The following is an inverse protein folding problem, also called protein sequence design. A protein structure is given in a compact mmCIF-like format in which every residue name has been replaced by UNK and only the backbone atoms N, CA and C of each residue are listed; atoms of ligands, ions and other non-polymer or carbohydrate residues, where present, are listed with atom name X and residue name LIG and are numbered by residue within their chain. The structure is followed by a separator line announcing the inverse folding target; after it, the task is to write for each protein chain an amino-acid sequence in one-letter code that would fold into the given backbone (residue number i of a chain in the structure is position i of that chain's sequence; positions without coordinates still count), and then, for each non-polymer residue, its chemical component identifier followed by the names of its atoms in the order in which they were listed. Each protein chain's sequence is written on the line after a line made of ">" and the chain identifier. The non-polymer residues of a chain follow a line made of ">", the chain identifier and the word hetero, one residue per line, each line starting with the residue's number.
data_IF_598120606584
#
_entry.id   IF_598120606584
#
_cell.length_a   1.000
_cell.length_b   1.000
_cell.length_c   1.000
_cell.angle_alpha   90.00
_cell.angle_beta   90.00
_cell.angle_gamma   90.00
#
_symmetry.space_group_name_H-M   'P 1'
#
loop_
_entity.id
_entity.type
_entity.pdbx_description
1 polymer ?
#
# COMPACT_ATOMS: atom_id res chain seq x y z
N UNK A 1 2.13 10.60 -18.63
CA UNK A 1 2.28 11.01 -17.08
C UNK A 1 3.86 10.99 -16.99
N UNK A 2 4.11 9.50 -17.12
CA UNK A 2 5.36 9.36 -16.67
C UNK A 2 7.04 10.09 -17.68
N UNK A 3 6.75 10.14 -18.93
CA UNK A 3 7.39 10.87 -20.15
C UNK A 3 6.86 12.60 -19.77
N UNK A 4 5.72 12.64 -19.29
CA UNK A 4 5.00 14.32 -19.21
C UNK A 4 5.32 15.07 -17.76
N UNK A 5 5.95 14.42 -16.74
CA UNK A 5 6.23 14.47 -15.44
C UNK A 5 6.31 16.03 -15.50
N UNK A 6 6.23 16.70 -16.21
CA UNK A 6 6.67 18.30 -16.81
C UNK A 6 5.56 18.76 -16.18
N UNK A 7 4.10 18.40 -16.48
CA UNK A 7 2.81 18.96 -16.17
C UNK A 7 2.59 18.25 -14.78
N UNK A 8 2.85 17.35 -13.97
CA UNK A 8 2.33 17.44 -13.06
C UNK A 8 3.01 17.31 -11.48
N UNK A 9 2.01 17.07 -10.40
CA UNK A 9 3.24 17.28 -9.34
C UNK A 9 3.72 16.15 -9.35
N UNK A 10 4.81 15.63 -9.13
CA UNK A 10 6.25 14.10 -8.76
C UNK A 10 7.06 14.33 -7.59
N UNK A 11 6.84 13.64 -7.30
CA UNK A 11 8.09 13.06 -5.95
C UNK A 11 8.36 11.54 -5.77
N UNK A 12 9.15 11.92 -4.17
CA UNK A 12 9.47 10.37 -3.71
C UNK A 12 9.09 10.12 -2.76
N UNK A 13 8.08 8.60 -1.76
CA UNK A 13 7.32 8.60 -1.17
C UNK A 13 8.37 7.96 -0.21
N UNK A 14 8.89 8.72 0.56
CA UNK A 14 9.61 7.88 2.26
C UNK A 14 8.69 7.27 2.70
N UNK A 15 9.14 6.33 3.31
CA UNK A 15 8.34 4.82 4.25
C UNK A 15 8.49 5.17 5.51
N UNK A 16 7.53 5.02 6.86
CA UNK A 16 7.19 5.66 7.61
C UNK A 16 7.36 4.13 8.60
N UNK A 17 7.12 3.16 8.00
CA UNK A 17 6.86 1.86 8.72
C UNK A 17 8.34 0.61 8.30
N UNK A 18 7.95 -0.51 8.94
CA UNK A 18 9.87 -1.37 8.44
C UNK A 18 8.35 -2.05 7.59
N UNK A 19 7.58 -2.50 7.68
CA UNK A 19 6.76 -3.56 6.64
C UNK A 19 6.53 -3.00 4.98
N UNK A 20 7.27 -3.18 4.42
CA UNK A 20 7.39 -2.36 3.03
C UNK A 20 7.38 -3.32 2.24
N UNK A 21 5.64 -3.71 2.54
CA UNK A 21 5.00 -5.25 1.94
C UNK A 21 3.26 -4.93 1.57
N UNK A 22 3.32 -5.76 0.03
CA UNK A 22 2.14 -5.18 -0.32
C UNK A 22 0.98 -4.39 0.34
N UNK A 23 0.69 -5.61 0.97
CA UNK A 23 -0.92 -5.45 1.83
C UNK A 23 -0.51 -4.85 2.88
N UNK A 24 0.45 -4.35 3.71
CA UNK A 24 0.57 -3.18 4.37
C UNK A 24 0.51 -2.15 3.62
N UNK A 25 1.20 -1.82 2.87
CA UNK A 25 1.34 -0.47 2.61
C UNK A 25 -0.15 -0.37 1.37
N UNK A 26 -0.37 -0.85 1.04
CA UNK A 26 -2.25 -0.96 0.24
C UNK A 26 -3.24 -0.19 1.88
N UNK A 27 -3.06 -0.60 2.91
CA UNK A 27 -3.58 -0.41 3.99
C UNK A 27 -3.37 0.83 4.32
N UNK A 28 -2.22 1.30 4.31
CA UNK A 28 -1.64 2.85 4.79
C UNK A 28 -2.28 3.51 3.43
N UNK A 29 -2.15 3.71 2.47
CA UNK A 29 -2.25 4.16 1.72
C UNK A 29 -4.08 4.91 1.90
N UNK A 30 -4.45 3.37 1.99
CA UNK A 30 -6.25 3.97 2.33
C UNK A 30 -6.63 4.65 3.94
N UNK A 31 -5.64 4.09 4.43
CA UNK A 31 -6.48 4.50 5.85
C UNK A 31 -5.12 5.65 6.71
N UNK A 32 -4.30 5.76 6.03
CA UNK A 32 -3.22 7.07 6.40
C UNK A 32 -2.61 6.23 7.91
N UNK A 33 -2.99 5.27 8.00
CA UNK A 33 -2.68 4.87 9.59
C UNK A 33 -1.06 3.58 9.40
N UNK A 34 -0.62 3.61 10.18
CA UNK A 34 0.54 2.63 10.36
C UNK A 34 0.16 1.00 10.76
N UNK A 35 1.22 0.35 10.60
CA UNK A 35 0.82 -1.02 10.94
C UNK A 35 0.14 -1.50 11.92
N UNK A 36 0.96 -0.85 13.05
CA UNK A 36 0.48 -1.60 14.04
C UNK A 36 -0.61 -1.05 14.57
N UNK A 37 -1.64 0.31 13.73
CA UNK A 37 -2.68 0.65 14.17
C UNK A 37 -3.87 -0.16 13.34
N UNK A 38 -3.67 -0.24 11.75
CA UNK A 38 -4.41 -1.31 10.63
C UNK A 38 -4.00 -2.67 10.93
N UNK A 39 -3.08 -3.02 11.63
CA UNK A 39 -3.24 -4.64 11.93
C UNK A 39 -2.43 -5.36 11.16
N UNK A 40 -2.56 -5.33 9.93
CA UNK A 40 -2.31 -5.51 8.30
C UNK A 40 -0.24 -5.37 8.50
N UNK A 41 -0.09 -6.57 9.28
CA UNK A 41 1.77 -6.35 9.41
C UNK A 41 2.27 -6.90 9.07
N UNK A 42 1.83 -8.02 7.25
CA UNK A 42 3.18 -8.31 6.37
C UNK A 42 1.97 -9.16 5.39
N UNK A 43 2.82 -9.81 4.58
CA UNK A 43 2.34 -10.59 3.34
C UNK A 43 1.47 -12.22 3.83
N UNK A 44 2.65 -12.51 4.95
CA UNK A 44 2.28 -13.70 6.02
C UNK A 44 2.16 -13.20 7.03
N UNK A 45 0.73 -13.61 7.81
CA UNK A 45 0.57 -13.50 9.18
C UNK A 45 0.03 -14.74 9.80
N UNK A 46 -0.26 -14.61 10.99
CA UNK A 46 -0.38 -15.44 11.76
C UNK A 46 -1.13 -15.76 13.06
N UNK A 47 -2.68 -15.93 13.56
CA UNK A 47 -3.69 -15.10 14.32
C UNK A 47 -3.78 -16.32 15.34
N UNK A 48 -2.35 -16.45 16.57
CA UNK A 48 -2.46 -17.57 17.67
C UNK A 48 -3.68 -17.79 18.07
N UNK A 49 -5.13 -17.22 18.47
CA UNK A 49 -5.78 -17.28 18.69
C UNK A 49 -6.74 -18.26 18.07
N UNK A 50 -7.11 -17.92 16.85
CA UNK A 50 -7.91 -18.29 16.14
C UNK A 50 -7.19 -19.75 15.07
N UNK A 51 -5.89 -20.19 15.09
CA UNK A 51 -4.64 -20.45 14.27
C UNK A 51 -4.87 -20.71 13.15
N UNK A 52 -5.78 -19.26 12.25
CA UNK A 52 -5.78 -18.98 10.77
C UNK A 52 -4.65 -18.41 10.35
N UNK A 53 -4.35 -18.43 9.14
CA UNK A 53 -2.98 -17.68 8.58
C UNK A 53 -3.52 -16.99 7.76
N UNK A 54 -3.09 -15.45 7.15
CA UNK A 54 -2.76 -14.74 6.63
C UNK A 54 -1.96 -15.18 5.39
N UNK A 55 -1.78 -15.41 4.16
CA UNK A 55 -0.56 -15.85 3.08
C UNK A 55 -1.55 -14.95 1.81
N UNK A 56 -0.45 -14.18 1.74
CA UNK A 56 -0.80 -13.50 0.52
C UNK A 56 -1.40 -14.03 -0.93
N UNK A 57 -2.23 -13.42 -1.46
CA UNK A 57 -2.82 -13.78 -2.52
C UNK A 57 -4.29 -14.34 -2.09
N UNK A 58 -5.20 -14.54 -3.47
CA UNK A 58 -6.31 -15.14 -3.23
C UNK A 58 -7.13 -16.64 -2.37
N UNK A 59 -7.30 -16.29 -1.30
CA UNK A 59 -7.62 -17.75 -1.02
C UNK A 59 -8.83 -17.14 0.94
N UNK A 60 -9.36 -18.50 1.22
CA UNK A 60 -10.58 -18.13 2.21
C UNK A 60 -10.14 -17.48 3.21
N UNK A 61 -8.89 -17.79 3.69
CA UNK A 61 -8.46 -16.88 5.04
C UNK A 61 -7.90 -15.77 4.67
N UNK A 62 -7.20 -15.40 3.46
CA UNK A 62 -6.99 -13.81 3.42
C UNK A 62 -8.22 -13.13 2.87
N UNK A 63 -9.57 -13.54 3.11
CA UNK A 63 -10.70 -13.00 2.55
C UNK A 63 -11.27 -12.55 4.38
N UNK A 64 -10.77 -13.16 5.53
CA UNK A 64 -11.78 -13.11 6.47
C UNK A 64 -11.38 -11.40 7.27
N UNK A 65 -12.62 -10.79 7.72
CA UNK A 65 -12.48 -10.00 8.21
C UNK A 65 -11.33 -9.68 9.43
N UNK A 66 -10.96 -9.65 9.98
CA UNK A 66 -9.95 -10.04 11.22
C UNK A 66 -8.93 -9.78 10.94
N UNK A 67 -8.15 -9.50 9.48
CA UNK A 67 -7.26 -8.75 9.25
C UNK A 67 -6.87 -7.16 8.52
N UNK A 68 -8.14 -7.27 7.95
CA UNK A 68 -8.78 -5.72 7.95
C UNK A 68 -9.24 -5.27 8.28
N UNK A 69 -10.14 -5.16 9.33
CA UNK A 69 -10.61 -4.44 10.18
C UNK A 69 -10.43 -3.41 10.92
N UNK A 70 -8.68 -3.89 10.84
CA UNK A 70 -7.95 -3.00 12.04
C UNK A 70 -8.14 -1.70 11.63
N UNK A 71 -8.75 -0.79 10.55
CA UNK A 71 -9.22 0.48 10.32
C UNK A 71 -9.56 0.14 9.25
N UNK A 72 -10.83 1.75 9.42
CA UNK A 72 -11.85 2.16 7.89
C UNK A 72 -10.71 2.48 7.06
N UNK A 73 -10.78 1.62 5.84
CA UNK A 73 -9.94 2.46 4.39
C UNK A 73 -11.08 3.40 4.19
N UNK A 74 -10.32 4.23 3.10
CA UNK A 74 -11.46 5.64 2.45
C UNK A 74 -12.03 4.98 1.57
N UNK A 75 -12.26 4.15 1.23
CA UNK A 75 -13.44 3.48 0.02
C UNK A 75 -14.60 3.03 0.79
N UNK A 76 -14.53 2.44 2.10
CA UNK A 76 -15.23 2.76 3.25
C UNK A 76 -15.76 3.47 3.64
N UNK A 77 -15.23 4.66 3.98
CA UNK A 77 -15.75 6.05 4.52
C UNK A 77 -16.50 6.65 3.26
N UNK A 78 -16.01 6.25 1.78
CA UNK A 78 -16.94 6.74 0.78
C UNK A 78 -18.38 6.07 0.62
N UNK A 79 -18.36 4.94 0.53
CA UNK A 79 -19.07 3.75 0.59
C UNK A 79 -20.28 4.36 1.49
N UNK A 80 -20.35 4.39 2.67
CA UNK A 80 -20.77 4.91 4.19
C UNK A 80 -21.60 6.42 3.80
N UNK A 81 -20.76 6.98 3.12
CA UNK A 81 -21.03 8.74 3.08
C UNK A 81 -22.03 8.11 1.33
N UNK A 82 -22.45 7.39 0.96
CA UNK A 82 -23.27 7.17 -0.31
C UNK A 82 -22.35 7.64 -1.60
N UNK A 83 -21.14 7.54 -1.21
CA UNK A 83 -20.35 7.57 -2.39
C UNK A 83 -19.87 6.25 -3.32
N UNK A 84 -19.73 6.31 -4.74
CA UNK A 84 -19.48 4.83 -4.92
C UNK A 84 -18.11 4.91 -5.64
N UNK A 85 -17.62 3.53 -4.61
CA UNK A 85 -16.66 2.88 -5.34
C UNK A 85 -16.29 2.19 -6.44
N UNK A 86 -15.55 2.26 -7.50
CA UNK A 86 -14.91 1.41 -8.03
C UNK A 86 -13.48 0.82 -8.20
N UNK A 87 -12.98 -0.95 -7.99
CA UNK A 87 -11.84 -1.27 -8.05
C UNK A 87 -11.26 -2.00 -8.69
N UNK A 88 -10.75 -2.43 -9.14
CA UNK A 88 -10.05 -3.14 -10.20
C UNK A 88 -8.67 -3.90 -9.76
N UNK A 89 -8.54 -4.65 -9.46
CA UNK A 89 -7.48 -6.28 -9.36
C UNK A 89 -7.00 -5.54 -7.82
N UNK A 90 -7.63 -4.58 -6.80
CA UNK A 90 -7.20 -3.71 -5.74
C UNK A 90 -7.14 -4.75 -4.68
N UNK A 91 -5.42 -5.09 -3.80
CA UNK A 91 -5.83 -6.16 -3.03
C UNK A 91 -7.07 -6.04 -1.90
N UNK A 92 -7.90 -6.43 -1.26
CA UNK A 92 -8.97 -6.58 -0.38
C UNK A 92 -10.34 -6.01 -0.68
N UNK A 93 -10.25 -5.67 -2.57
CA UNK A 93 -11.64 -5.17 -2.81
C UNK A 93 -12.70 -6.37 -2.23
N UNK A 94 -12.24 -7.43 -2.41
CA UNK A 94 -12.93 -8.12 -2.37
C UNK A 94 -13.93 -9.05 -0.81
N UNK A 95 -13.03 -7.65 0.04
CA UNK A 95 -13.27 -8.79 1.50
C UNK A 95 -14.59 -7.22 2.03
N UNK A 96 -15.27 -7.69 2.63
CA UNK A 96 -16.21 -6.97 3.34
C UNK A 96 -15.43 -6.81 4.75
N UNK A 97 -15.05 -5.03 4.23
CA UNK A 97 -14.49 -4.85 5.41
C UNK A 97 -15.51 -3.66 6.21
N UNK A 98 -15.38 -4.25 7.65
CA UNK A 98 -16.48 -3.42 8.35
C UNK A 98 -17.96 -3.61 8.18
N UNK A 99 -18.44 -4.23 7.71
CA UNK A 99 -19.59 -4.97 6.78
C UNK A 99 -20.02 -3.93 5.59
N UNK A 100 -18.75 -3.75 5.02
CA UNK A 100 -18.93 -2.64 3.37
C UNK A 100 -18.05 -3.34 2.62
N UNK A 101 -19.12 -3.91 1.68
CA UNK A 101 -18.00 -3.90 0.30
C UNK A 101 -18.03 -2.93 -1.04
N UNK A 102 -17.19 -2.31 -1.73
CA UNK A 102 -17.05 -1.76 -2.66
C UNK A 102 -17.90 -1.50 -4.07
N UNK A 103 -18.74 -0.31 -4.22
CA UNK A 103 -20.04 -0.96 -5.42
C UNK A 103 -19.32 -1.95 -6.50
N UNK A 104 -18.54 -1.87 -6.98
CA UNK A 104 -17.36 -2.78 -7.87
C UNK A 104 -16.31 -3.32 -7.43
N UNK A 105 -15.79 -4.47 -7.73
CA UNK A 105 -14.78 -5.00 -7.84
C UNK A 105 -14.77 -6.00 -8.62
N UNK A 106 -13.58 -5.55 -9.44
CA UNK A 106 -12.70 -6.63 -9.95
C UNK A 106 -11.97 -7.57 -9.05
N UNK A 107 -11.77 -8.60 -9.38
CA UNK A 107 -10.78 -9.69 -8.74
C UNK A 107 -9.47 -9.92 -8.68
N UNK A 108 -8.47 -9.85 -7.92
CA UNK A 108 -7.18 -10.13 -8.25
C UNK A 108 -6.87 -10.65 -8.95
N UNK A 109 -5.93 -10.66 -9.94
CA UNK A 109 -4.93 -11.29 -10.99
C UNK A 109 -3.90 -11.49 -10.98
N UNK A 110 -2.99 -12.89 -10.96
CA UNK A 110 -1.87 -12.34 -10.98
C UNK A 110 -1.30 -12.16 -12.39
N UNK A 111 -0.06 -11.56 -12.22
CA UNK A 111 0.62 -10.61 -13.41
C UNK A 111 -0.17 -10.45 -14.59
N UNK A 112 -1.04 -9.35 -14.07
CA UNK A 112 -2.24 -8.72 -15.31
C UNK A 112 -1.32 -8.39 -16.39
N UNK A 113 -1.68 -8.90 -17.51
CA UNK A 113 -1.86 -8.07 -19.13
C UNK A 113 -1.92 -6.82 -19.10
N UNK A 114 -0.97 -6.27 -20.02
CA UNK A 114 -1.16 -4.70 -20.63
C UNK A 114 -2.42 -4.31 -21.46
N UNK A 115 -3.80 -5.68 -21.68
CA UNK A 115 -5.13 -5.77 -21.88
C UNK A 115 -5.54 -5.37 -20.34
N UNK A 116 -5.34 -6.13 -19.58
CA UNK A 116 -5.95 -5.84 -17.99
C UNK A 116 -5.79 -4.39 -17.85
N UNK A 117 -4.39 -3.92 -17.75
CA UNK A 117 -4.51 -2.62 -17.45
C UNK A 117 -5.20 -1.25 -18.85
N UNK A 118 -5.12 -1.53 -19.42
CA UNK A 118 -5.93 -0.53 -20.49
C UNK A 118 -7.30 -0.78 -20.54
N UNK A 119 -7.61 -1.99 -20.07
CA UNK A 119 -9.45 -1.92 -20.24
C UNK A 119 -9.99 -1.32 -18.70
N UNK A 120 -9.17 -1.77 -17.48
CA UNK A 120 -9.25 -1.01 -16.55
C UNK A 120 -9.11 0.18 -16.91
N UNK A 121 -8.10 1.13 -17.03
CA UNK A 121 -8.18 2.62 -17.53
C UNK A 121 -9.51 2.89 -18.45
N UNK A 122 -9.59 2.63 -19.36
CA UNK A 122 -11.44 2.55 -19.87
C UNK A 122 -12.54 2.78 -18.99
N UNK A 123 -12.47 1.42 -18.15
CA UNK A 123 -13.46 1.07 -17.55
C UNK A 123 -13.99 2.34 -16.20
N UNK A 124 -12.41 2.46 -15.60
CA UNK A 124 -12.56 3.50 -14.72
C UNK A 124 -12.83 5.01 -15.11
N UNK A 125 -12.35 5.51 -16.50
CA UNK A 125 -12.88 6.72 -17.14
C UNK A 125 -14.21 6.84 -17.24
N UNK A 126 -14.96 5.60 -17.98
CA UNK A 126 -16.13 5.69 -18.18
C UNK A 126 -16.88 5.90 -17.30
N UNK A 127 -16.73 4.83 -15.93
CA UNK A 127 -17.74 5.02 -14.87
C UNK A 127 -17.56 6.30 -14.11
N UNK A 128 -16.69 7.14 -14.45
CA UNK A 128 -16.39 8.65 -13.26
C UNK A 128 -16.91 9.25 -14.38
N UNK A 129 -16.39 9.36 -15.66
CA UNK A 129 -17.38 10.25 -16.63
C UNK A 129 -19.06 10.23 -16.39
N UNK A 130 -19.21 9.17 -16.09
CA UNK A 130 -20.76 8.87 -16.27
C UNK A 130 -21.74 9.25 -15.03
N UNK A 131 -20.93 9.66 -13.95
CA UNK A 131 -21.18 10.01 -12.74
C UNK A 131 -21.99 8.07 -11.94
N UNK A 132 -21.15 7.29 -12.32
CA UNK A 132 -21.83 5.75 -11.59
C UNK A 132 -20.51 5.61 -10.36
N UNK A 133 -19.45 6.08 -10.55
CA UNK A 133 -18.40 6.16 -9.70
C UNK A 133 -17.74 7.45 -9.12
N UNK A 134 -18.00 8.15 -7.78
CA UNK A 134 -16.90 9.39 -7.40
C UNK A 134 -15.42 8.86 -7.35
N UNK A 135 -15.17 7.50 -7.19
CA UNK A 135 -13.56 7.09 -6.78
C UNK A 135 -13.21 5.47 -7.69
N UNK A 136 -12.28 5.34 -8.50
CA UNK A 136 -11.86 4.37 -9.47
C UNK A 136 -10.66 3.83 -9.05
N UNK A 137 -10.46 3.00 -8.56
CA UNK A 137 -8.75 2.55 -8.05
C UNK A 137 -8.40 1.26 -9.06
N UNK A 138 -7.44 1.21 -9.20
CA UNK A 138 -6.53 0.22 -10.37
C UNK A 138 -4.90 -0.27 -9.24
N UNK A 139 -4.73 -1.36 -9.67
CA UNK A 139 -4.04 -2.18 -9.16
C UNK A 139 -2.83 -3.22 -9.92
N UNK A 140 -1.52 -2.63 -10.26
CA UNK A 140 -0.88 -3.51 -11.66
C UNK A 140 0.50 -3.94 -10.96
N UNK A 141 0.68 -5.02 -10.91
CA UNK A 141 1.82 -5.79 -9.97
C UNK A 141 3.10 -6.23 -11.17
N UNK A 142 2.46 -5.65 -12.79
CA UNK A 142 3.83 -6.37 -13.09
C UNK A 142 5.00 -5.91 -13.21
N UNK A 143 5.69 -4.47 -12.50
CA UNK A 143 6.70 -4.39 -12.21
C UNK A 143 7.50 -5.03 -11.15
N UNK A 144 6.63 -5.41 -10.41
CA UNK A 144 6.82 -6.14 -9.13
C UNK A 144 7.38 -7.63 -9.67
N UNK A 145 6.93 -7.87 -10.11
CA UNK A 145 6.71 -9.72 -10.80
C UNK A 145 8.20 -9.67 -11.51
N UNK A 146 8.04 -8.89 -12.31
CA UNK A 146 9.62 -8.52 -13.46
C UNK A 146 10.62 -8.06 -12.25
N UNK A 147 10.31 -7.47 -11.47
CA UNK A 147 11.60 -7.06 -10.74
C UNK A 147 12.15 -8.14 -9.79
N UNK A 148 10.96 -8.93 -8.78
CA UNK A 148 11.43 -10.74 -8.44
C UNK A 148 11.95 -11.17 -9.32
N UNK A 149 11.63 -11.50 -10.49
CA UNK A 149 11.99 -12.33 -11.57
C UNK A 149 13.33 -12.15 -11.89
N UNK A 150 13.83 -10.88 -12.56
CA UNK A 150 15.04 -10.67 -12.93
C UNK A 150 15.97 -9.35 -12.27
N UNK A 151 15.38 -8.81 -10.78
CA UNK A 151 16.36 -7.94 -10.68
C UNK A 151 15.97 -5.98 -11.36
N UNK A 152 16.28 -5.41 -9.89
CA UNK A 152 15.54 -4.27 -10.34
C UNK A 152 16.38 -3.20 -11.62
N UNK A 153 17.51 -4.09 -12.06
CA UNK A 153 18.13 -2.99 -12.88
C UNK A 153 18.10 -4.29 -14.42
N UNK A 154 17.57 -4.85 -14.71
CA UNK A 154 17.27 -6.28 -15.73
C UNK A 154 16.49 -5.09 -16.84
N UNK A 155 16.52 -5.40 -17.80
CA UNK A 155 16.18 -5.16 -19.16
C UNK A 155 14.98 -5.47 -19.13
N UNK A 156 14.17 -6.40 -18.03
CA UNK A 156 12.78 -6.65 -18.37
C UNK A 156 12.34 -5.90 -17.55
N UNK A 157 12.90 -5.31 -16.60
CA UNK A 157 12.11 -4.30 -15.21
C UNK A 157 11.89 -2.75 -16.74
N UNK A 158 13.24 -2.73 -17.39
CA UNK A 158 12.73 -1.96 -18.49
C UNK A 158 11.95 -1.31 -19.48
N UNK A 159 11.61 -2.94 -19.91
CA UNK A 159 10.40 -2.88 -20.59
C UNK A 159 9.58 -2.86 -20.29
N UNK A 160 9.00 -3.45 -18.78
CA UNK A 160 7.71 -2.80 -18.16
C UNK A 160 7.44 -2.10 -17.79
N UNK A 161 8.15 -1.09 -17.57
CA UNK A 161 8.70 0.22 -16.81
C UNK A 161 7.86 1.30 -18.48
N UNK A 162 8.53 0.98 -19.78
CA UNK A 162 7.81 1.29 -20.59
C UNK A 162 6.82 1.25 -21.13
N UNK A 163 6.11 -0.02 -20.82
CA UNK A 163 4.83 -0.29 -21.10
C UNK A 163 3.73 0.13 -20.47
N UNK A 164 4.54 0.31 -18.88
CA UNK A 164 3.34 1.05 -18.26
C UNK A 164 3.36 2.77 -18.78
N UNK A 165 4.40 3.17 -18.73
CA UNK A 165 4.30 4.71 -19.47
C UNK A 165 3.72 4.88 -20.92
N UNK A 166 3.37 3.58 -21.56
CA UNK A 166 2.52 3.67 -22.57
C UNK A 166 1.25 3.79 -22.41
N UNK A 167 0.99 2.62 -21.54
CA UNK A 167 -0.30 3.11 -20.89
C UNK A 167 -0.83 4.45 -19.84
N UNK A 168 -0.05 5.17 -19.40
CA UNK A 168 -0.42 6.51 -18.76
C UNK A 168 -0.24 7.28 -19.99
N UNK A 169 0.18 7.26 -21.10
CA UNK A 169 0.24 8.43 -22.64
C UNK A 169 -1.11 7.77 -23.02
N UNK A 170 -1.49 6.63 -23.27
CA UNK A 170 -3.09 6.05 -23.47
C UNK A 170 -3.92 6.78 -22.33
N UNK A 171 -3.69 6.30 -21.18
CA UNK A 171 -5.19 7.32 -20.10
C UNK A 171 -4.82 8.77 -20.53
N UNK A 172 -3.66 9.33 -20.67
CA UNK A 172 -3.53 10.73 -20.84
C UNK A 172 -4.50 11.29 -22.12
N UNK A 173 -4.19 10.34 -23.35
CA UNK A 173 -5.12 10.93 -24.69
C UNK A 173 -6.75 10.09 -24.12
N UNK A 174 -7.31 9.49 -23.55
CA UNK A 174 -8.71 9.36 -23.17
C UNK A 174 -9.00 10.12 -21.89
N UNK A 175 -8.23 10.37 -21.22
CA UNK A 175 -8.83 12.03 -21.06
C UNK A 175 -9.38 12.89 -21.34
N UNK A 176 -8.56 13.42 -22.30
CA UNK A 176 -8.07 14.53 -23.52
C UNK A 176 -10.02 14.42 -24.50
N UNK A 177 -9.91 12.92 -25.05
CA UNK A 177 -10.61 12.50 -25.60
C UNK A 177 -11.90 12.40 -24.89
N UNK A 178 -12.33 12.51 -23.92
CA UNK A 178 -13.57 12.87 -23.14
C UNK A 178 -13.62 14.06 -22.22
N UNK A 179 -12.52 15.06 -22.73
CA UNK A 179 -13.09 16.27 -21.81
C UNK A 179 -12.53 16.85 -20.30
N UNK A 180 -12.09 15.91 -19.55
CA UNK A 180 -12.19 15.08 -18.28
C UNK A 180 -10.95 15.80 -17.54
N UNK A 181 -9.71 16.58 -18.49
CA UNK A 181 -8.68 17.36 -17.93
C UNK A 181 -8.96 18.10 -16.71
N UNK A 182 -9.80 18.97 -16.58
CA UNK A 182 -10.55 19.83 -15.28
C UNK A 182 -11.39 19.76 -14.39
N UNK A 183 -11.48 18.07 -15.31
CA UNK A 183 -12.67 17.66 -13.88
C UNK A 183 -12.62 16.33 -13.30
N UNK A 184 -11.40 15.49 -13.61
CA UNK A 184 -10.20 14.17 -12.51
C UNK A 184 -8.93 14.35 -12.38
N UNK A 185 -8.96 14.10 -11.00
CA UNK A 185 -7.73 13.99 -10.57
C UNK A 185 -7.05 12.78 -10.48
N UNK A 186 -5.76 12.29 -11.09
CA UNK A 186 -5.12 11.24 -11.03
C UNK A 186 -4.16 11.07 -10.14
N UNK A 187 -4.36 10.01 -9.67
CA UNK A 187 -3.01 10.18 -7.93
C UNK A 187 -2.37 8.39 -8.59
N UNK A 188 -1.34 8.38 -9.05
CA UNK A 188 -0.25 7.47 -9.15
C UNK A 188 1.02 7.03 -8.11
N UNK A 189 0.91 5.99 -7.34
CA UNK A 189 1.95 5.67 -6.30
C UNK A 189 2.34 4.17 -6.54
N UNK A 190 3.67 3.80 -5.83
CA UNK A 190 3.66 2.62 -5.81
C UNK A 190 3.83 1.97 -4.24
N UNK A 191 3.53 1.04 -4.13
CA UNK A 191 3.49 0.39 -2.73
C UNK A 191 5.35 -0.06 -2.04
N UNK A 192 5.99 -0.43 -2.81
CA UNK A 192 7.66 -0.14 -2.95
C UNK A 192 8.65 -0.06 -3.67
N UNK A 193 9.61 0.15 -2.92
CA UNK A 193 10.36 -0.23 -4.27
C UNK A 193 11.62 -1.72 -4.16
N UNK A 194 12.19 -1.92 -5.03
CA UNK A 194 12.79 -2.90 -5.22
C UNK A 194 14.68 -3.12 -5.15
N UNK A 195 15.09 -3.97 -4.30
CA UNK A 195 16.35 -4.03 -4.65
C UNK A 195 16.86 -5.99 -5.10
N UNK A 196 18.16 -5.89 -5.56
CA UNK A 196 18.86 -6.88 -5.88
C UNK A 196 19.38 -7.93 -4.67
N UNK A 197 19.36 -8.87 -4.82
CA UNK A 197 19.32 -10.24 -3.72
C UNK A 197 20.37 -11.05 -4.45
N UNK A 198 21.24 -11.67 -3.50
CA UNK A 198 22.82 -12.27 -3.70
C UNK A 198 22.30 -13.59 -3.45
N UNK A 199 20.89 -14.69 -4.05
CA UNK A 199 20.74 -16.06 -3.64
C UNK A 199 21.73 -16.96 -3.42
N UNK A 200 23.15 -17.08 -3.45
CA UNK A 200 23.65 -17.83 -3.18
C UNK A 200 24.91 -17.84 -2.27
N UNK A 201 24.90 -15.87 -2.07
CA UNK A 201 25.96 -15.42 -1.27
C UNK A 201 25.55 -15.43 0.42
N UNK A 202 24.13 -14.65 0.36
CA UNK A 202 23.97 -13.59 1.58
C UNK A 202 22.44 -14.62 1.89
N UNK A 203 22.35 -15.76 1.98
CA UNK A 203 21.33 -16.13 2.81
C UNK A 203 21.50 -16.71 4.02
N UNK A 204 20.52 -16.40 4.91
CA UNK A 204 20.60 -16.94 6.68
C UNK A 204 19.65 -17.85 6.40
N UNK A 205 20.27 -19.60 6.88
CA UNK A 205 19.33 -20.50 6.81
C UNK A 205 19.30 -20.82 8.59
N UNK A 206 17.81 -20.62 9.13
CA UNK A 206 17.47 -20.64 10.13
C UNK A 206 17.53 -21.52 10.74
N UNK A 207 17.52 -23.26 10.15
CA UNK A 207 17.60 -24.51 10.84
C UNK A 207 19.14 -25.06 10.78
N UNK A 208 19.98 -23.88 10.80
CA UNK A 208 21.25 -23.87 11.31
C UNK A 208 21.53 -23.42 12.67
N UNK A 209 20.98 -22.70 13.15
CA UNK A 209 20.82 -22.05 14.12
C UNK A 209 19.13 -22.62 15.35
N UNK A 210 18.62 -22.76 15.11
CA UNK A 210 17.42 -23.34 15.93
C UNK A 210 16.56 -24.59 15.18
N UNK A 211 16.09 -25.01 16.18
CA UNK A 211 15.30 -26.49 15.96
C UNK A 211 13.70 -25.84 15.25
N UNK A 212 13.99 -26.41 13.56
CA UNK A 212 12.33 -25.45 13.14
C UNK A 212 11.21 -26.57 13.50
N UNK A 213 11.56 -27.82 14.18
CA UNK A 213 10.64 -28.35 14.39
C UNK A 213 9.96 -27.70 15.78
N UNK A 214 9.84 -27.04 16.35
CA UNK A 214 9.66 -26.17 17.25
C UNK A 214 9.19 -24.88 17.49
N UNK A 215 8.73 -24.39 16.21
CA UNK A 215 9.21 -22.82 15.75
C UNK A 215 7.71 -22.69 15.25
N UNK A 216 6.75 -22.00 14.56
CA UNK A 216 5.67 -21.40 13.81
C UNK A 216 6.45 -20.57 13.20
N UNK A 217 6.96 -20.59 11.79
CA UNK A 217 7.95 -19.24 10.82
C UNK A 217 6.78 -18.96 9.97
N UNK A 218 6.53 -17.40 9.91
CA UNK A 218 5.91 -17.02 8.51
C UNK A 218 6.11 -16.13 7.84
N UNK A 219 6.63 -16.25 6.59
CA UNK A 219 6.90 -15.27 5.82
C UNK A 219 8.66 -16.04 5.31
N UNK A 220 9.37 -15.13 4.61
CA UNK A 220 10.74 -15.36 4.19
C UNK A 220 11.51 -14.18 3.61
N UNK A 221 12.34 -13.75 3.45
CA UNK A 221 13.15 -12.53 3.21
C UNK A 221 13.76 -11.77 4.16
N UNK A 222 13.46 -10.46 3.54
CA UNK A 222 14.38 -9.42 4.96
C UNK A 222 13.75 -9.51 6.59
N UNK A 223 12.33 -9.44 6.45
CA UNK A 223 11.67 -9.62 7.43
C UNK A 223 10.84 -10.81 7.41
N UNK A 224 10.96 -11.98 8.73
CA UNK A 224 10.44 -12.66 9.37
C UNK A 224 9.85 -13.11 10.79
N UNK A 225 8.62 -13.21 11.00
CA UNK A 225 8.11 -14.00 12.13
C UNK A 225 8.28 -15.19 12.60
N UNK A 226 8.20 -15.46 13.61
CA UNK A 226 8.97 -16.91 14.76
C UNK A 226 8.05 -16.48 15.98
N UNK A 227 7.09 -17.77 15.99
CA UNK A 227 6.39 -18.18 16.94
C UNK A 227 6.86 -19.02 17.61
N UNK A 228 8.89 -19.16 18.44
CA UNK A 228 8.91 -20.54 19.01
C UNK A 228 8.55 -21.00 20.41
N UNK A 229 8.88 -22.11 20.64
CA UNK A 229 8.13 -22.63 22.66
C UNK A 229 9.00 -22.23 23.30
N UNK A 230 9.84 -21.76 23.07
CA UNK A 230 11.03 -20.66 24.40
C UNK A 230 11.32 -19.41 23.46
N UNK A 231 11.10 -18.25 24.23
CA UNK A 231 11.66 -16.67 23.57
C UNK A 231 12.86 -16.58 23.93
N UNK A 232 14.02 -17.78 24.08
CA UNK A 232 15.31 -17.88 24.26
C UNK A 232 15.75 -17.56 22.78
N UNK A 233 16.70 -16.27 22.46
CA UNK A 233 17.42 -16.35 20.68
C UNK A 233 18.79 -16.05 21.05
N UNK A 234 18.83 -16.30 20.09
CA UNK A 234 20.79 -15.40 20.13
C UNK A 234 20.64 -14.90 18.67
N UNK A 235 21.62 -13.63 18.38
CA UNK A 235 21.47 -12.90 17.46
C UNK A 235 22.53 -13.81 16.36
N UNK A 236 22.03 -13.54 15.41
CA UNK A 236 22.70 -13.89 13.99
C UNK A 236 23.47 -13.28 13.79
N UNK A 237 24.83 -13.18 13.03
CA UNK A 237 25.55 -12.25 11.71
C UNK A 237 24.23 -11.69 10.70
N UNK A 238 24.58 -10.52 10.35
CA UNK A 238 23.68 -10.35 9.20
C UNK A 238 22.30 -9.75 9.49
N UNK A 239 21.74 -10.45 10.47
CA UNK A 239 19.99 -9.78 10.95
C UNK A 239 20.00 -9.64 12.14
N UNK A 240 19.02 -8.61 12.45
CA UNK A 240 18.88 -8.38 13.68
C UNK A 240 17.54 -9.35 14.11
N UNK A 241 17.54 -9.61 15.15
CA UNK A 241 16.46 -10.82 16.16
C UNK A 241 15.78 -9.77 17.20
N UNK A 242 14.71 -9.36 16.75
CA UNK A 242 14.04 -8.66 18.00
C UNK A 242 13.13 -9.00 18.42
N UNK A 243 12.99 -9.31 19.94
CA UNK A 243 12.14 -9.35 20.63
C UNK A 243 10.85 -8.15 20.73
N UNK A 244 9.38 -8.55 20.37
CA UNK A 244 8.27 -7.59 20.09
C UNK A 244 8.26 -6.21 20.86
N UNK A 245 9.02 -6.48 21.94
CA UNK A 245 9.27 -4.81 22.94
C UNK A 245 10.82 -4.17 22.63
N UNK A 246 11.14 -4.94 22.22
CA UNK A 246 12.75 -4.36 21.44
C UNK A 246 12.63 -3.89 19.91
N UNK A 247 11.65 -3.91 19.51
CA UNK A 247 11.16 -3.36 18.02
C UNK A 247 11.22 -2.42 18.07
N UNK A 248 12.16 -1.60 17.12
CA UNK A 248 12.37 -0.08 17.00
C UNK A 248 10.90 0.71 16.90
N UNK A 249 10.64 1.76 17.64
CA UNK A 249 9.63 2.23 17.29
C UNK A 249 9.39 3.50 16.33
N UNK A 250 10.22 3.08 15.51
CA UNK A 250 10.36 3.83 14.15
C UNK A 250 9.50 3.32 13.17
N UNK A 251 9.89 1.90 13.30
CA UNK A 251 8.91 0.73 12.39
C UNK A 251 7.66 1.28 13.10
N UNK A 252 6.83 1.40 13.67
CA UNK A 252 5.70 1.67 13.91
C UNK A 252 5.04 -0.10 13.57
N UNK A 253 5.21 -1.03 13.76
CA UNK A 253 4.96 -2.36 13.89
C UNK A 253 4.73 -3.25 15.18
N UNK A 254 5.53 -3.09 16.28
CA UNK A 254 5.38 -3.81 17.26
C UNK A 254 4.16 -3.62 17.97
N UNK A 255 3.29 -2.71 17.64
CA UNK A 255 2.23 -2.87 18.19
C UNK A 255 0.81 -3.41 17.78
N UNK A 256 1.05 -3.86 16.53
CA UNK A 256 0.14 -4.92 15.92
C UNK A 256 0.15 -6.29 16.46
N UNK A 257 -1.25 -6.54 16.56
CA UNK A 257 -2.26 -7.85 17.10
C UNK A 257 -1.36 -8.96 16.34
N UNK A 258 -0.91 -9.30 14.80
CA UNK A 258 -0.04 -10.37 14.56
C UNK A 258 1.45 -10.52 14.36
N UNK A 259 2.06 -9.50 15.20
CA UNK A 259 3.53 -9.35 15.22
C UNK A 259 3.26 -10.61 16.27
N UNK A 260 4.16 -11.66 15.71
CA UNK A 260 5.23 -12.44 16.41
C UNK A 260 6.05 -12.12 17.82
N UNK A 261 6.50 -12.90 18.75
CA UNK A 261 7.31 -13.12 19.86
C UNK A 261 8.52 -12.68 19.30
N UNK A 262 9.05 -12.90 18.31
CA UNK A 262 10.27 -12.72 17.47
C UNK A 262 10.46 -12.28 16.28
N UNK A 263 10.73 -10.66 15.87
CA UNK A 263 10.58 -10.23 14.25
C UNK A 263 12.11 -10.76 14.14
N UNK A 264 12.44 -10.83 12.77
CA UNK A 264 14.14 -11.33 12.59
C UNK A 264 14.09 -10.60 11.41
N UNK A 265 14.75 -9.16 11.69
CA UNK A 265 15.06 -7.99 10.35
C UNK A 265 16.70 -8.41 9.51
N UNK A 266 16.87 -9.15 8.29
CA UNK A 266 17.65 -9.20 7.79
C UNK A 266 18.67 -7.65 7.67
N UNK A 267 19.78 -7.41 7.17
CA UNK A 267 20.53 -6.61 6.59
C UNK A 267 20.34 -6.43 5.14
N UNK A 268 20.30 -5.66 4.59
CA UNK A 268 20.05 -5.03 3.05
C UNK A 268 21.26 -6.23 2.08
N UNK A 269 20.55 -6.82 1.27
CA UNK A 269 20.20 -7.93 0.35
C UNK A 269 20.77 -8.84 1.24
N UNK A 270 20.48 -9.54 2.37
CA UNK A 270 20.97 -10.47 3.07
C UNK A 270 18.84 -11.29 3.13
N UNK A 271 18.80 -12.79 2.60
CA UNK A 271 17.56 -13.22 2.71
C UNK A 271 17.60 -14.23 3.88
N UNK A 272 16.49 -14.18 4.79
CA UNK A 272 16.24 -15.04 6.04
C UNK A 272 15.07 -16.45 4.95
N UNK A 273 15.38 -17.63 5.50
CA UNK A 273 14.45 -18.79 4.76
C UNK A 273 14.57 -19.69 6.48
N UNK A 274 13.98 -20.71 6.05
CA UNK A 274 14.10 -22.07 6.83
C UNK A 274 15.10 -22.38 6.59
N UNK A 275 15.28 -22.79 5.17
CA UNK A 275 16.85 -23.84 4.24
C UNK A 275 16.27 -23.42 2.94
N UNK A 276 18.13 -23.15 2.55
CA UNK A 276 18.53 -22.83 1.35
C UNK A 276 17.71 -23.82 0.19
N UNK A 277 17.46 -25.21 0.23
CA UNK A 277 16.95 -26.55 -0.26
C UNK A 277 15.68 -25.99 -0.99
N UNK A 278 14.62 -25.53 0.06
CA UNK A 278 13.37 -25.31 0.18
C UNK A 278 13.05 -24.02 -0.89
N UNK A 279 14.11 -22.98 -1.20
CA UNK A 279 14.00 -22.22 -2.19
C UNK A 279 13.86 -22.57 -3.44
N UNK A 280 12.67 -22.04 -4.52
CA UNK A 280 11.87 -22.66 -5.50
C UNK A 280 12.92 -21.88 -6.68
N UNK A 281 14.18 -22.91 -6.97
CA UNK A 281 14.78 -22.75 -8.17
C UNK A 281 14.09 -22.76 -9.67
N UNK A 282 14.84 -22.59 -10.59
CA UNK A 282 14.31 -22.55 -11.70
C UNK A 282 15.45 -24.13 -12.37
N UNK A 283 15.24 -25.11 -12.54
CA UNK A 283 16.17 -26.12 -13.10
C UNK A 283 16.45 -25.55 -14.96
N UNK A 284 17.40 -25.07 -14.81
CA UNK A 284 18.04 -24.68 -16.15
C UNK A 284 18.72 -25.63 -16.88
N UNK A 285 19.08 -26.09 -18.16
CA UNK A 285 19.27 -26.91 -19.21
C UNK A 285 20.58 -27.47 -19.07
N UNK A 286 21.42 -26.61 -17.58
CA UNK A 286 22.76 -26.86 -17.22
C UNK A 286 22.22 -28.15 -16.30
N UNK A 287 21.76 -28.38 -15.24
CA UNK A 287 21.18 -29.00 -14.01
C UNK A 287 21.27 -28.30 -13.06
N UNK A 288 22.23 -27.03 -13.30
CA UNK A 288 22.20 -26.50 -11.92
C UNK A 288 21.27 -25.69 -11.30
N UNK A 289 20.66 -25.54 -9.80
CA UNK A 289 19.58 -24.57 -9.96
C UNK A 289 19.73 -23.26 -10.15
N UNK A 290 19.21 -22.55 -11.12
CA UNK A 290 19.46 -21.08 -11.29
C UNK A 290 18.01 -20.53 -10.05
N UNK A 291 18.66 -19.25 -9.58
CA UNK A 291 17.89 -18.38 -8.23
C UNK A 291 16.72 -18.05 -9.67
N UNK A 292 14.96 -18.63 -8.79
CA UNK A 292 13.78 -17.82 -9.35
C UNK A 292 13.73 -16.51 -9.03
N UNK A 293 14.89 -16.04 -7.65
CA UNK A 293 14.16 -14.52 -7.59
C UNK A 293 15.84 -13.58 -7.90
N UNK A 294 15.60 -12.81 -7.94
CA UNK A 294 16.67 -11.37 -8.60
C UNK A 294 16.45 -10.37 -7.40
N UNK A 295 15.21 -10.01 -7.09
CA UNK A 295 14.90 -8.84 -6.75
C UNK A 295 14.40 -9.32 -5.64
N UNK A 296 14.23 -8.53 -4.38
CA UNK A 296 13.09 -8.46 -3.15
C UNK A 296 12.85 -6.68 -2.50
N UNK A 297 11.91 -7.28 -1.65
CA UNK A 297 11.57 -5.72 -0.76
C UNK A 297 11.03 -6.43 0.16
N UNK A 298 11.18 -5.24 1.29
CA UNK A 298 10.90 -5.47 2.92
C UNK A 298 11.69 -5.11 4.08
N UNK A 299 13.05 -4.99 3.53
CA UNK A 299 14.20 -4.49 4.19
C UNK A 299 13.55 -3.07 4.92
N UNK A 300 14.34 -2.78 5.78
CA UNK A 300 14.34 -1.61 6.65
C UNK A 300 14.10 -0.16 5.38
N UNK A 301 12.78 0.58 5.96
CA UNK A 301 11.67 1.55 4.99
C UNK A 301 12.80 2.80 5.37
N UNK A 302 14.52 3.14 5.62
CA UNK A 302 15.22 4.10 4.78
C UNK A 302 15.90 3.53 4.41
N UNK A 303 16.11 2.37 3.76
CA UNK A 303 16.68 2.02 2.79
C UNK A 303 16.18 2.51 1.49
N UNK A 304 17.25 3.18 0.73
CA UNK A 304 16.98 3.75 -0.35
C UNK A 304 16.16 3.51 -1.47
N UNK A 305 16.64 1.91 -2.23
CA UNK A 305 16.15 0.98 -2.61
C UNK A 305 14.80 1.07 -2.24
N UNK A 306 13.90 0.90 -0.94
CA UNK A 306 12.70 1.19 -0.83
C UNK A 306 11.68 1.49 -1.27
N UNK A 307 12.06 2.84 -1.01
CA UNK A 307 11.33 4.19 -1.52
C UNK A 307 10.21 4.02 -2.70
N UNK A 308 9.42 4.63 -2.23
CA UNK A 308 8.16 4.57 -3.41
C UNK A 308 8.35 5.72 -4.21
N UNK A 309 7.34 5.74 -5.36
CA UNK A 309 7.14 6.76 -5.94
C UNK A 309 5.93 7.02 -5.71
N UNK A 310 5.73 9.04 -6.30
CA UNK A 310 4.16 9.64 -6.13
C UNK A 310 4.38 10.60 -7.03
N UNK A 311 2.94 10.49 -8.08
CA UNK A 311 2.85 11.50 -9.18
C UNK A 311 1.23 11.93 -8.80
N UNK A 312 0.74 13.14 -9.12
CA UNK A 312 -0.22 13.28 -8.71
C UNK A 312 -0.30 14.46 -10.49
N UNK A 313 -1.78 14.17 -11.01
CA UNK A 313 -2.20 15.20 -11.96
C UNK A 313 -3.66 15.90 -11.72
N UNK A 314 -4.24 16.69 -12.20
CA UNK A 314 -5.85 16.93 -12.16
C UNK A 314 -5.38 18.43 -11.89
N UNK A 315 -6.87 19.23 -11.58
CA UNK A 315 -7.27 20.46 -11.37
C UNK A 315 -6.84 21.34 -9.94
N UNK A 316 -6.83 19.63 -9.12
CA UNK A 316 -6.76 20.17 -7.49
C UNK A 316 -5.42 20.63 -7.50
N UNK A 317 -4.59 20.00 -8.59
CA UNK A 317 -2.87 19.47 -7.96
C UNK A 317 -1.98 21.05 -8.68
N UNK A 318 -1.21 21.46 -8.37
CA UNK A 318 -0.50 22.12 -8.61
C UNK A 318 0.22 21.76 -9.70
N UNK A 319 0.88 22.48 -11.29
CA UNK A 319 1.48 22.16 -12.52
C UNK A 319 3.24 22.20 -11.68
N UNK A 320 3.87 21.23 -12.09
CA UNK A 320 5.20 21.62 -12.83
C UNK A 320 5.81 21.42 -11.18
N UNK A 321 5.09 20.83 -10.51
CA UNK A 321 5.60 21.00 -9.16
C UNK A 321 6.38 19.57 -9.16
N UNK A 322 8.05 19.76 -8.28
CA UNK A 322 8.82 18.27 -7.86
C UNK A 322 8.46 18.75 -6.14
N UNK A 323 8.23 17.87 -5.77
CA UNK A 323 8.03 17.95 -4.17
C UNK A 323 9.33 17.48 -3.57
N UNK A 324 9.90 17.47 -1.94
CA UNK A 324 10.21 17.06 -1.37
C UNK A 324 9.50 15.69 -1.11
N UNK A 325 10.69 14.27 -0.50
CA UNK A 325 9.80 13.47 -0.21
C UNK A 325 8.64 13.35 1.23
N UNK A 326 7.76 13.06 0.50
CA UNK A 326 6.61 12.66 1.47
C UNK A 326 6.59 11.18 2.29
N UNK A 327 5.56 11.55 3.26
CA UNK A 327 5.59 10.02 3.81
C UNK A 327 4.20 9.05 3.15
N UNK A 328 4.47 7.99 3.00
CA UNK A 328 3.24 7.31 2.29
C UNK A 328 2.08 7.34 3.51
N UNK A 329 1.81 7.64 4.64
CA UNK A 329 0.40 8.17 5.03
C UNK A 329 -0.54 9.51 5.52
N UNK A 330 0.97 10.53 4.42
CA UNK A 330 0.27 11.45 4.20
C UNK A 330 -0.86 11.55 2.56
N UNK A 331 -0.40 10.41 2.04
CA UNK A 331 -1.21 10.27 0.97
C UNK A 331 -2.60 10.47 0.81
N UNK A 332 -3.24 9.60 2.03
CA UNK A 332 -4.45 9.00 2.45
C UNK A 332 -5.15 11.07 2.89
N UNK A 333 -4.29 11.82 3.07
CA UNK A 333 -4.91 13.15 3.60
C UNK A 333 -5.13 13.88 2.35
N UNK A 334 -4.38 13.99 1.30
CA UNK A 334 -4.48 14.22 -0.09
C UNK A 334 -5.91 13.29 -1.04
N UNK A 335 -5.96 12.37 -0.90
CA UNK A 335 -6.80 11.70 -1.58
C UNK A 335 -8.48 12.35 -1.16
N UNK A 336 -8.51 11.88 0.37
CA UNK A 336 -9.34 12.18 0.96
C UNK A 336 -9.89 13.71 0.46
N UNK A 337 -8.89 15.06 0.48
CA UNK A 337 -9.10 16.33 0.25
C UNK A 337 -9.60 16.47 -1.00
N UNK A 338 -8.59 15.53 -2.04
CA UNK A 338 -9.35 15.79 -3.43
C UNK A 338 -10.81 14.88 -3.81
N UNK A 339 -11.19 14.31 -2.80
CA UNK A 339 -12.48 13.42 -3.09
C UNK A 339 -13.83 14.63 -2.18
N UNK A 340 -13.49 14.93 -1.50
CA UNK A 340 -14.36 15.90 -0.84
C UNK A 340 -14.98 15.43 0.59
N UNK A 341 -13.75 14.12 1.14
CA UNK A 341 -14.09 13.49 2.27
C UNK A 341 -13.19 13.82 3.72
N UNK A 342 -14.11 14.08 4.56
CA UNK A 342 -13.19 14.55 5.65
C UNK A 342 -12.40 12.94 6.53
N UNK A 343 -10.80 13.49 6.17
CA UNK A 343 -10.02 12.30 6.56
C UNK A 343 -10.36 11.97 8.26
N UNK A 344 -10.00 10.37 8.27
CA UNK A 344 -10.46 10.07 9.74
C UNK A 344 -9.27 9.93 10.43
N UNK A 345 -9.17 9.70 11.87
CA UNK A 345 -7.71 9.78 12.48
C UNK A 345 -6.76 9.14 12.34
N UNK A 346 -5.85 9.78 11.65
CA UNK A 346 -4.46 8.60 10.72
C UNK A 346 -3.25 9.75 11.39
N UNK A 347 -2.37 8.93 10.96
CA UNK A 347 -0.78 8.72 11.67
C UNK A 347 0.00 10.28 10.21
N UNK A 348 -0.96 10.70 9.15
CA UNK A 348 -0.27 11.80 8.43
C UNK A 348 -0.33 12.88 8.83
N UNK A 349 0.23 13.92 8.63
CA UNK A 349 0.49 15.81 8.83
C UNK A 349 0.12 16.36 7.16
N UNK A 350 -0.81 16.93 7.47
CA UNK A 350 -1.09 17.98 6.27
C UNK A 350 -0.27 18.75 6.05
N UNK A 351 0.49 19.77 6.83
CA UNK A 351 1.68 19.98 6.94
C UNK A 351 2.61 20.18 5.70
N UNK A 352 2.54 18.18 5.61
CA UNK A 352 3.72 17.89 4.59
C UNK A 352 3.58 17.48 3.39
N UNK A 353 1.84 17.96 2.66
CA UNK A 353 1.36 17.83 1.47
C UNK A 353 0.44 18.98 1.01
N UNK A 354 -0.27 19.73 2.21
CA UNK A 354 -0.80 20.80 1.54
C UNK A 354 -0.44 21.63 0.57
N UNK A 355 1.22 21.99 0.36
CA UNK A 355 1.89 22.35 -0.90
C UNK A 355 1.53 21.90 -1.78
N UNK A 356 1.60 20.47 -2.13
CA UNK A 356 0.77 20.13 -4.00
C UNK A 356 -0.48 20.25 -4.19
N UNK A 357 -1.41 20.85 -3.56
CA UNK A 357 -2.55 21.25 -3.95
C UNK A 357 -2.87 22.56 -4.41
N UNK A 358 -3.80 22.55 -5.06
CA UNK A 358 -4.27 24.43 -5.48
C UNK A 358 -4.85 24.95 -4.38
N UNK A 359 -4.56 25.93 -3.93
CA UNK A 359 -5.12 26.83 -2.42
C UNK A 359 -7.12 26.69 -2.43
N UNK A 360 -7.64 26.55 -3.43
CA UNK A 360 -9.02 26.26 -3.79
C UNK A 360 -9.40 25.10 -3.34
N UNK A 361 -10.39 25.02 -1.55
CA UNK A 361 -10.20 23.84 -0.97
C UNK A 361 -11.81 23.37 -2.43
N UNK A 362 -12.14 22.21 -2.10
CA UNK A 362 -13.69 21.82 -2.63
C UNK A 362 -14.55 22.59 -2.21
N UNK A 363 -15.53 22.81 -3.64
CA UNK A 363 -16.51 23.56 -2.85
C UNK A 363 -17.04 22.49 -2.25
N UNK A 364 -17.50 22.97 -0.73
CA UNK A 364 -18.42 22.41 0.15
C UNK A 364 -19.64 22.31 -0.48
N UNK A 365 -20.59 21.02 -0.20
CA UNK A 365 -21.76 21.10 -0.79
C UNK A 365 -22.88 22.36 0.00
N UNK A 366 -23.74 23.08 -0.77
CA UNK A 366 -24.39 24.18 0.01
C UNK A 366 -24.98 23.55 1.38
N UNK A 367 -24.48 24.02 2.92
CA UNK A 367 -25.25 24.10 3.34
C UNK A 367 -26.23 24.94 3.38
N UNK A 368 -27.24 24.27 3.33
CA UNK A 368 -28.64 24.62 3.63
C UNK A 368 -29.10 24.94 4.69
N UNK A 369 -29.00 25.74 5.61
CA UNK A 369 -28.61 26.54 6.71
C UNK A 369 -30.09 27.58 6.35
N UNK A 370 -31.47 27.19 6.23
CA UNK A 370 -32.54 28.08 6.07
C UNK A 370 -33.54 27.40 7.02
N UNK A 371 -33.41 28.06 8.41
CA UNK A 371 -34.57 28.40 9.40
C UNK A 371 -34.07 29.34 10.04
N UNK A 372 -34.56 30.38 9.93
CA UNK A 372 -34.95 31.54 10.90
C UNK A 372 -35.67 30.92 12.21
N UNK A 373 -35.38 31.25 12.87
CA UNK A 373 -36.50 31.88 14.20
C UNK A 373 -35.32 32.43 15.42
N UNK A 374 -35.75 34.36 14.32
CA UNK A 374 -35.81 35.44 15.72
C UNK A 374 -36.49 34.87 16.66
N UNK A 375 -36.34 34.85 18.03
CA UNK A 375 -37.41 34.97 19.18
C UNK A 375 -36.66 36.29 19.88
N UNK A 376 -36.76 37.43 19.85
CA UNK A 376 -36.56 38.34 20.91
C UNK A 376 -37.10 38.23 22.16
N UNK A 377 -36.04 38.12 23.39
CA UNK A 377 -36.75 37.92 24.71
C UNK A 377 -36.20 39.55 25.20
N UNK A 378 -36.72 40.50 24.94
CA UNK A 378 -36.56 41.70 25.90
C UNK A 378 -36.92 41.41 27.43
N UNK A 379 -35.60 41.64 28.68
CA UNK A 379 -35.88 42.23 29.42
C UNK A 379 -36.98 43.14 29.85
N UNK A 380 -37.80 42.63 31.19
CA UNK A 380 -38.72 43.93 31.71
C UNK A 380 -38.69 42.92 33.05
N UNK A 381 -38.42 44.36 33.87
CA UNK A 381 -37.94 44.41 35.41
C UNK A 381 -38.80 44.31 36.17
N UNK A 382 -38.47 44.10 37.94
CA UNK A 382 -38.93 44.43 39.25
C UNK A 382 -40.55 44.38 39.45
N UNK A 383 -40.31 43.21 40.38
CA UNK A 383 -41.54 43.20 41.73
C UNK A 383 -40.95 41.45 41.76
N UNK A 384 -40.11 42.11 43.78
CA UNK A 384 -40.33 42.54 44.78
C UNK A 384 -38.81 42.35 45.26
#
# INVERSE_FOLDING_TARGET
>A
MISEISESVSGFSDYSFLCVRVCACVCVFLSGRHCDVHQMTGNNMWDEASKKEFLIGTNADSRLPLWWDGSEPLWVTMQKLGKKVYMYYWPGCEVEILGVRPSFCEEYVYNPSEKNLTDSIVNALSVLSSGKADMAAIYYEKIDVEGHHFGPDSPQIKSAVRQLDAAMQFLNSKIKENHMEDQLNVVLFSDHGMTNIQWMEKIIELEKFINMSDVKMMDRGPVVSLWPRDNKYQQVPNMHVYARKDILQRYHYKGGKFVSPLTLVAEPGWFITENQKSLPYWKNSSGEPSAWQNGWHGYDNEFLDMRAFFLATGPDFKRNLRAAPIRTVDVYNVMCWTLGVEPLPNNGSWSRVEFLLNASAPSQPPTLWTCCMCLFGIVFALWD
#
